data_IF_163968192553
#
_entry.id   IF_163968192553
#
_cell.length_a   1.000
_cell.length_b   1.000
_cell.length_c   1.000
_cell.angle_alpha   90.00
_cell.angle_beta   90.00
_cell.angle_gamma   90.00
#
_symmetry.space_group_name_H-M   'P 1'
#
loop_
_entity.id
_entity.type
_entity.pdbx_description
1 polymer ?
#
# COMPACT_ATOMS: atom_id res chain seq x y z
N UNK A 1 -17.40 23.28 -0.61
CA UNK A 1 -16.04 23.33 -1.02
C UNK A 1 -15.82 24.16 -2.23
N UNK A 2 -14.65 25.36 -2.56
CA UNK A 2 -14.80 25.99 -3.74
C UNK A 2 -14.25 25.63 -4.97
N UNK A 3 -15.15 25.79 -5.56
CA UNK A 3 -15.04 24.90 -7.11
C UNK A 3 -13.61 25.50 -8.16
N UNK A 4 -12.77 26.46 -7.62
CA UNK A 4 -11.36 26.95 -7.59
C UNK A 4 -10.74 25.60 -7.03
N UNK A 5 -10.66 25.42 -6.22
CA UNK A 5 -9.73 24.08 -5.61
C UNK A 5 -9.59 23.00 -6.24
N UNK A 6 -10.76 22.92 -6.57
CA UNK A 6 -10.76 21.95 -7.88
C UNK A 6 -10.07 21.32 -9.15
N UNK A 7 -9.98 22.54 -9.24
CA UNK A 7 -9.47 23.36 -10.91
C UNK A 7 -8.04 23.04 -10.64
N UNK A 8 -7.35 23.73 -9.13
CA UNK A 8 -5.73 23.54 -8.81
C UNK A 8 -5.73 22.53 -8.57
N UNK A 9 -6.12 21.62 -8.41
CA UNK A 9 -5.99 20.21 -7.98
C UNK A 9 -5.28 19.40 -9.68
N UNK A 10 -6.74 19.70 -10.45
CA UNK A 10 -6.93 19.14 -11.70
C UNK A 10 -5.54 19.72 -12.54
N UNK A 11 -4.90 21.18 -12.15
CA UNK A 11 -3.61 21.71 -13.53
C UNK A 11 -2.58 20.96 -12.70
N UNK A 12 -2.66 20.96 -11.18
CA UNK A 12 -1.46 20.74 -10.88
C UNK A 12 -1.21 19.24 -11.57
N UNK A 13 -1.94 18.20 -11.03
CA UNK A 13 -2.08 16.38 -11.71
C UNK A 13 -1.62 16.35 -12.84
N UNK A 14 -2.54 17.23 -13.90
CA UNK A 14 -2.12 17.64 -14.98
C UNK A 14 -0.82 17.71 -15.59
N UNK A 15 -0.32 19.20 -15.02
CA UNK A 15 0.95 19.40 -15.20
C UNK A 15 2.36 18.48 -14.93
N UNK A 16 2.21 17.55 -13.69
CA UNK A 16 2.65 16.47 -13.24
C UNK A 16 3.06 15.72 -14.22
N UNK A 17 2.08 15.30 -15.34
CA UNK A 17 2.05 14.35 -16.07
C UNK A 17 2.15 14.57 -17.24
N UNK A 18 1.98 15.92 -17.57
CA UNK A 18 2.52 16.32 -18.50
C UNK A 18 4.40 16.56 -18.92
N UNK A 19 5.05 17.02 -17.55
CA UNK A 19 6.12 16.98 -17.16
C UNK A 19 7.10 15.55 -17.02
N UNK A 20 6.43 14.59 -16.59
CA UNK A 20 7.25 13.14 -16.49
C UNK A 20 7.19 12.55 -17.84
N UNK A 21 6.83 13.51 -19.10
CA UNK A 21 7.02 12.33 -20.13
C UNK A 21 8.16 12.69 -21.11
N UNK A 22 8.65 13.49 -20.96
CA UNK A 22 10.26 14.22 -21.64
C UNK A 22 11.56 13.24 -20.96
N UNK A 23 11.75 12.24 -19.98
CA UNK A 23 13.02 12.19 -19.54
C UNK A 23 13.29 10.98 -19.39
N UNK A 24 12.63 9.79 -19.58
CA UNK A 24 13.23 8.19 -18.92
C UNK A 24 13.58 7.52 -20.51
N UNK A 25 15.07 7.93 -20.13
CA UNK A 25 16.12 6.69 -20.32
C UNK A 25 17.34 6.46 -20.22
N UNK A 26 17.79 7.34 -19.20
CA UNK A 26 19.48 7.19 -18.88
C UNK A 26 19.43 6.97 -16.76
N UNK A 27 20.14 5.85 -16.41
CA UNK A 27 20.49 5.56 -15.57
C UNK A 27 21.66 4.95 -15.43
N UNK A 28 22.55 5.26 -15.01
CA UNK A 28 23.92 5.09 -14.55
C UNK A 28 24.28 4.45 -13.24
N UNK A 29 24.99 3.65 -12.84
CA UNK A 29 25.10 3.44 -11.67
C UNK A 29 25.45 4.17 -10.50
N UNK A 30 24.76 4.74 -9.77
CA UNK A 30 24.39 5.83 -8.69
C UNK A 30 24.71 5.45 -7.04
N UNK A 31 25.24 6.57 -6.92
CA UNK A 31 26.02 5.89 -4.99
C UNK A 31 25.07 6.54 -4.13
N UNK A 32 24.68 5.76 -2.82
CA UNK A 32 23.51 6.06 -2.24
C UNK A 32 22.88 7.65 -1.62
N UNK A 33 23.95 8.79 -2.03
CA UNK A 33 23.47 10.07 -1.44
C UNK A 33 22.71 10.66 -3.36
N UNK A 34 24.16 9.69 -4.11
CA UNK A 34 22.83 10.75 -5.30
C UNK A 34 21.95 10.66 -5.69
N UNK A 35 21.36 8.80 -5.36
CA UNK A 35 19.84 8.19 -5.62
C UNK A 35 19.12 8.81 -5.33
N UNK A 36 19.18 9.20 -3.93
CA UNK A 36 18.37 10.02 -2.72
C UNK A 36 18.39 11.16 -2.42
N UNK A 37 19.30 11.96 -4.00
CA UNK A 37 19.67 13.37 -3.67
C UNK A 37 18.53 13.73 -5.10
N UNK A 38 17.98 12.57 -6.13
CA UNK A 38 17.48 12.97 -7.24
C UNK A 38 16.30 13.78 -7.06
N UNK A 39 15.78 14.03 -7.75
CA UNK A 39 14.59 14.67 -7.69
C UNK A 39 13.20 13.58 -7.94
N UNK A 40 13.37 13.17 -9.06
CA UNK A 40 12.87 11.77 -10.22
C UNK A 40 12.39 10.78 -9.13
N UNK A 41 13.76 9.90 -8.10
CA UNK A 41 13.14 9.35 -7.29
C UNK A 41 12.26 9.78 -6.06
N UNK A 42 12.12 11.19 -5.87
CA UNK A 42 11.32 11.68 -4.62
C UNK A 42 10.47 11.56 -5.72
N UNK A 43 10.12 11.77 -6.93
CA UNK A 43 8.44 11.58 -7.38
C UNK A 43 8.27 10.54 -7.76
N UNK A 44 8.99 8.95 -8.10
CA UNK A 44 8.38 8.27 -7.74
C UNK A 44 7.97 7.43 -6.54
N UNK A 45 8.72 7.81 -5.73
CA UNK A 45 8.82 7.30 -4.40
C UNK A 45 6.85 8.06 -3.92
N UNK A 46 6.98 9.42 -4.04
CA UNK A 46 5.62 10.17 -3.60
C UNK A 46 4.58 10.00 -4.49
N UNK A 47 4.70 9.65 -5.65
CA UNK A 47 3.46 9.00 -6.50
C UNK A 47 3.29 7.42 -5.75
N UNK A 48 4.43 6.46 -5.75
CA UNK A 48 3.82 5.20 -5.03
C UNK A 48 3.06 5.15 -3.80
N UNK A 49 3.65 6.44 -3.06
CA UNK A 49 3.46 6.66 -1.73
C UNK A 49 1.64 7.34 -1.47
N UNK A 50 1.63 7.78 -2.73
CA UNK A 50 -0.25 8.63 -2.94
C UNK A 50 -0.60 8.02 -3.02
N UNK A 51 -0.38 6.96 -4.12
CA UNK A 51 -1.32 5.22 -4.80
C UNK A 51 -1.33 5.09 -3.81
N UNK A 52 -0.82 4.61 -2.78
CA UNK A 52 -0.96 3.56 -1.36
C UNK A 52 -1.66 4.07 -0.39
N UNK A 53 -1.53 5.69 0.19
CA UNK A 53 -2.46 6.38 0.60
C UNK A 53 -3.89 6.66 0.13
N UNK A 54 -3.97 6.74 -1.14
CA UNK A 54 -5.33 6.98 -1.33
C UNK A 54 -6.48 5.90 -1.05
N UNK A 55 -5.57 4.67 -1.62
CA UNK A 55 -6.38 3.31 -1.61
C UNK A 55 -6.68 2.96 0.10
N UNK A 56 -5.58 3.47 0.69
CA UNK A 56 -5.53 2.93 2.44
C UNK A 56 -6.79 3.49 2.99
N UNK A 57 -6.85 4.64 2.88
CA UNK A 57 -7.57 5.90 3.03
C UNK A 57 -8.87 5.97 2.68
N UNK A 58 -9.19 5.53 1.18
CA UNK A 58 -10.53 4.99 0.85
C UNK A 58 -11.04 3.01 1.68
N UNK A 59 -10.35 2.36 1.51
CA UNK A 59 -10.79 1.32 1.76
C UNK A 59 -10.71 1.22 3.71
N UNK A 60 -10.22 2.28 3.79
CA UNK A 60 -10.23 2.72 5.79
C UNK A 60 -11.62 3.31 6.18
N UNK A 61 -11.98 4.49 5.09
CA UNK A 61 -13.26 4.89 5.20
C UNK A 61 -14.24 4.56 5.12
N UNK A 62 -14.72 3.30 3.84
CA UNK A 62 -15.36 2.33 3.75
C UNK A 62 -15.61 1.57 4.63
N UNK A 63 -14.30 0.92 4.92
CA UNK A 63 -14.86 -0.59 6.06
C UNK A 63 -14.85 0.11 7.86
N UNK A 64 -14.01 1.20 8.10
CA UNK A 64 -14.24 1.62 9.28
C UNK A 64 -15.60 2.41 9.53
N UNK A 65 -16.65 2.53 8.51
CA UNK A 65 -17.83 3.32 8.85
C UNK A 65 -18.41 2.04 9.17
N UNK A 66 -18.12 0.40 8.42
CA UNK A 66 -18.93 -0.35 8.53
C UNK A 66 -18.89 -1.03 9.93
N UNK A 67 -17.58 -1.03 10.60
CA UNK A 67 -16.56 -1.79 12.07
C UNK A 67 -17.20 -0.93 12.90
N UNK A 68 -16.94 0.59 12.65
CA UNK A 68 -17.08 1.10 13.69
C UNK A 68 -18.90 1.63 14.21
N UNK A 69 -20.03 1.16 12.97
CA UNK A 69 -21.10 1.63 12.89
C UNK A 69 -21.53 3.20 12.65
N UNK A 70 -20.67 3.89 12.17
CA UNK A 70 -20.81 5.20 11.98
C UNK A 70 -21.53 5.52 10.72
N UNK A 71 -22.88 6.96 11.02
CA UNK A 71 -23.42 6.63 10.09
C UNK A 71 -23.30 8.45 9.21
N UNK A 72 -21.99 8.39 8.53
CA UNK A 72 -21.79 9.52 8.05
C UNK A 72 -22.82 9.97 7.35
N UNK A 73 -22.93 11.27 6.43
CA UNK A 73 -23.83 12.28 5.80
C UNK A 73 -23.27 11.11 3.86
N UNK A 74 -24.42 10.56 2.92
CA UNK A 74 -23.43 9.57 2.22
C UNK A 74 -23.07 10.72 1.17
N UNK A 75 -23.38 11.64 1.08
CA UNK A 75 -22.68 12.98 0.23
C UNK A 75 -21.36 13.09 0.64
N UNK A 76 -20.97 12.91 1.98
CA UNK A 76 -19.34 13.29 2.66
C UNK A 76 -18.94 12.14 1.44
N UNK A 77 -19.51 10.80 2.15
CA UNK A 77 -18.69 9.37 1.17
C UNK A 77 -18.69 9.41 0.35
N UNK A 78 -19.64 9.72 -0.35
CA UNK A 78 -19.34 9.65 -2.25
C UNK A 78 -18.53 10.25 -2.87
N UNK A 79 -18.25 11.91 -1.97
CA UNK A 79 -17.30 12.89 -2.96
C UNK A 79 -15.54 12.84 -2.01
N UNK A 80 -15.82 12.15 -0.74
CA UNK A 80 -14.04 11.25 -0.43
C UNK A 80 -13.85 10.37 -1.59
N UNK A 81 -14.92 9.40 -1.39
CA UNK A 81 -14.65 8.13 -2.44
C UNK A 81 -13.91 9.34 -3.72
N UNK A 82 -14.50 9.32 -4.95
CA UNK A 82 -14.69 10.36 -5.90
C UNK A 82 -13.03 10.92 -5.60
N UNK A 83 -12.99 11.61 -5.04
CA UNK A 83 -11.41 12.50 -4.68
C UNK A 83 -10.32 11.17 -4.75
N UNK A 84 -10.52 10.25 -3.96
CA UNK A 84 -9.53 9.32 -3.71
C UNK A 84 -9.51 8.58 -5.09
N UNK A 85 -10.33 8.23 -5.82
CA UNK A 85 -10.33 7.51 -6.75
C UNK A 85 -9.70 8.44 -7.65
N UNK A 86 -10.12 9.62 -8.03
CA UNK A 86 -9.69 10.63 -8.86
C UNK A 86 -7.57 10.25 -8.77
N UNK A 87 -7.27 10.72 -7.07
CA UNK A 87 -5.40 10.29 -6.67
C UNK A 87 -5.38 9.36 -7.27
N UNK A 88 -5.94 7.78 -6.89
CA UNK A 88 -5.43 6.75 -7.08
C UNK A 88 -5.47 6.08 -8.50
N UNK A 89 -6.51 6.69 -9.50
CA UNK A 89 -6.67 6.76 -10.88
C UNK A 89 -5.36 7.30 -11.35
N UNK A 90 -4.77 8.88 -11.37
CA UNK A 90 -3.52 9.17 -11.74
C UNK A 90 -2.11 8.94 -11.28
N UNK A 91 -2.22 8.43 -10.01
CA UNK A 91 -1.16 7.58 -9.50
C UNK A 91 -0.98 6.26 -9.85
N UNK A 92 -1.85 5.92 -10.89
CA UNK A 92 -1.89 4.32 -10.52
C UNK A 92 -1.52 4.64 -12.60
N UNK A 93 -1.98 5.32 -13.28
CA UNK A 93 -1.95 5.03 -14.68
C UNK A 93 -0.24 5.85 -14.61
N UNK A 94 0.30 6.13 -13.69
CA UNK A 94 1.67 6.79 -13.84
C UNK A 94 2.80 5.49 -13.54
N UNK A 95 2.51 5.12 -12.47
CA UNK A 95 2.70 3.18 -12.02
C UNK A 95 2.54 2.43 -13.42
N UNK A 96 1.48 2.58 -14.10
CA UNK A 96 1.45 1.47 -15.23
C UNK A 96 2.06 2.06 -16.46
N UNK A 97 2.98 2.94 -16.47
CA UNK A 97 3.29 3.72 -17.75
C UNK A 97 5.10 3.33 -16.92
N UNK A 98 5.01 4.02 -15.93
CA UNK A 98 6.60 4.25 -15.70
C UNK A 98 7.60 3.22 -14.33
N UNK A 99 6.49 2.80 -13.72
CA UNK A 99 6.85 1.34 -12.79
C UNK A 99 6.59 0.17 -13.37
N UNK A 100 6.14 -0.13 -14.10
CA UNK A 100 6.20 -1.52 -14.46
C UNK A 100 6.90 -2.04 -15.27
N UNK A 101 7.56 -2.73 -14.87
CA UNK A 101 8.98 -3.23 -15.97
C UNK A 101 8.54 -3.84 -17.51
N UNK A 102 7.12 -3.98 -17.66
CA UNK A 102 6.34 -4.46 -18.94
C UNK A 102 5.77 -2.83 -19.05
N UNK A 103 6.23 -2.17 -19.94
CA UNK A 103 5.28 -0.98 -19.76
C UNK A 103 3.97 -1.28 -20.56
N UNK A 104 2.60 -1.51 -19.59
CA UNK A 104 1.55 -2.13 -19.99
C UNK A 104 0.49 -1.37 -19.66
N UNK A 105 -0.06 -0.86 -20.72
CA UNK A 105 -1.96 -0.85 -20.93
C UNK A 105 -2.06 -2.56 -20.71
N UNK A 106 -2.22 -2.89 -19.68
CA UNK A 106 -2.70 -4.32 -19.73
C UNK A 106 -3.62 -4.82 -21.28
N UNK A 107 -2.84 -5.19 -22.00
CA UNK A 107 -3.92 -5.62 -23.30
C UNK A 107 -3.41 -7.38 -23.31
N UNK A 108 -4.71 -8.09 -22.76
CA UNK A 108 -4.83 -9.41 -23.05
C UNK A 108 -4.26 -9.89 -24.59
N UNK A 109 -4.68 -8.81 -25.86
CA UNK A 109 -4.21 -8.78 -26.61
C UNK A 109 -2.63 -9.60 -27.18
N UNK A 110 -2.50 -9.00 -25.99
CA UNK A 110 -0.37 -8.65 -25.77
C UNK A 110 -0.22 -9.98 -25.35
N UNK A 111 -0.53 -11.00 -24.82
CA UNK A 111 -0.17 -12.12 -24.23
C UNK A 111 0.32 -13.03 -25.07
N UNK A 112 1.13 -13.43 -26.20
CA UNK A 112 1.36 -14.36 -26.65
C UNK A 112 2.96 -13.38 -27.16
N UNK A 113 3.20 -12.83 -27.03
CA UNK A 113 4.27 -11.31 -26.69
C UNK A 113 5.30 -11.77 -25.31
N UNK A 114 4.61 -11.70 -24.40
CA UNK A 114 4.52 -12.09 -23.05
C UNK A 114 4.86 -13.58 -22.62
N UNK A 115 4.74 -14.32 -23.13
CA UNK A 115 4.86 -15.89 -23.29
C UNK A 115 6.79 -16.42 -23.37
N UNK A 116 7.49 -15.61 -23.91
CA UNK A 116 9.06 -15.79 -23.34
C UNK A 116 9.16 -14.89 -21.72
N UNK A 117 8.24 -14.32 -21.33
CA UNK A 117 8.85 -13.27 -20.34
C UNK A 117 8.22 -14.25 -19.15
N UNK A 118 9.41 -15.05 -18.12
CA UNK A 118 8.82 -15.55 -17.03
C UNK A 118 7.75 -15.02 -16.01
N UNK A 119 6.46 -15.46 -15.73
CA UNK A 119 5.55 -15.57 -15.10
C UNK A 119 4.76 -13.86 -15.71
N UNK A 120 5.02 -13.54 -17.03
CA UNK A 120 4.74 -11.99 -17.82
C UNK A 120 2.90 -12.65 -18.06
N UNK A 121 2.29 -13.64 -18.52
CA UNK A 121 1.06 -14.00 -18.35
C UNK A 121 0.49 -13.91 -17.35
N UNK A 122 0.75 -14.83 -16.29
CA UNK A 122 0.58 -14.78 -14.90
C UNK A 122 -0.14 -13.47 -14.48
N UNK A 123 0.90 -12.50 -14.69
CA UNK A 123 1.66 -11.32 -14.17
C UNK A 123 0.05 -10.69 -14.72
N UNK A 124 -0.20 -10.48 -15.80
CA UNK A 124 -0.98 -9.30 -16.50
C UNK A 124 -2.10 -10.01 -16.65
N UNK A 125 -2.84 -11.24 -16.11
CA UNK A 125 -4.09 -12.06 -16.18
C UNK A 125 -4.44 -11.33 -14.64
N UNK A 126 -3.26 -11.23 -13.73
CA UNK A 126 -3.96 -10.89 -12.33
C UNK A 126 -3.90 -9.70 -12.04
N UNK A 127 -3.66 -8.88 -12.86
CA UNK A 127 -3.18 -7.20 -13.03
C UNK A 127 -4.91 -6.88 -13.97
N UNK A 128 -4.85 -7.44 -14.87
CA UNK A 128 -6.00 -7.26 -15.21
C UNK A 128 -7.43 -7.63 -14.36
N UNK A 129 -7.30 -8.79 -13.23
CA UNK A 129 -8.33 -9.42 -12.69
C UNK A 129 -8.47 -7.68 -11.34
N UNK A 130 -7.35 -6.59 -10.83
CA UNK A 130 -7.22 -6.37 -10.52
C UNK A 130 -7.58 -4.94 -10.82
N UNK A 131 -7.52 -4.91 -11.88
CA UNK A 131 -8.51 -3.51 -12.59
C UNK A 131 -9.51 -3.96 -13.12
N UNK A 132 -10.10 -5.28 -13.42
CA UNK A 132 -11.60 -5.45 -13.22
C UNK A 132 -12.20 -4.86 -12.37
N UNK A 133 -11.29 -5.44 -10.92
CA UNK A 133 -12.62 -4.90 -9.24
C UNK A 133 -13.08 -3.15 -9.24
N UNK A 134 -11.54 -2.59 -9.95
CA UNK A 134 -11.13 -1.45 -9.48
C UNK A 134 -12.48 -0.45 -10.69
N UNK A 135 -12.45 -1.11 -12.28
CA UNK A 135 -13.75 -1.11 -12.75
C UNK A 135 -15.04 -0.74 -12.45
N UNK A 136 -15.20 -2.15 -11.94
CA UNK A 136 -16.41 -2.39 -11.08
C UNK A 136 -16.56 -1.21 -9.86
N UNK A 137 -15.60 -1.37 -8.87
CA UNK A 137 -15.98 -0.14 -7.96
C UNK A 137 -16.29 1.45 -8.37
N UNK A 138 -15.94 1.44 -9.42
CA UNK A 138 -16.15 3.07 -10.35
C UNK A 138 -17.57 3.08 -10.24
N UNK A 139 -17.90 1.79 -11.48
CA UNK A 139 -19.58 1.54 -11.59
C UNK A 139 -20.22 1.93 -10.76
N UNK A 140 -20.01 0.91 -9.80
CA UNK A 140 -21.05 0.80 -8.75
C UNK A 140 -21.14 2.30 -7.30
N UNK A 141 -19.52 3.24 -8.04
CA UNK A 141 -19.67 4.22 -7.05
C UNK A 141 -20.81 5.55 -7.98
N UNK A 142 -20.68 4.83 -8.84
CA UNK A 142 -21.70 6.48 -10.05
C UNK A 142 -22.65 5.68 -10.00
N UNK A 143 -23.34 4.31 -9.73
CA UNK A 143 -24.37 4.46 -9.67
C UNK A 143 -25.10 4.81 -8.80
N UNK A 144 -24.20 4.50 -7.68
CA UNK A 144 -25.05 4.67 -6.19
C UNK A 144 -25.06 6.28 -6.03
N UNK A 145 -24.31 7.01 -6.76
CA UNK A 145 -24.07 8.87 -7.10
C UNK A 145 -25.13 8.98 -7.92
N UNK A 146 -25.25 8.60 -8.83
CA UNK A 146 -26.82 8.45 -9.93
C UNK A 146 -28.33 8.77 -9.05
N UNK A 147 -28.52 7.27 -8.32
CA UNK A 147 -29.22 7.13 -7.46
C UNK A 147 -29.55 7.89 -6.71
N UNK A 148 -28.50 8.72 -5.31
CA UNK A 148 -28.61 9.57 -4.53
C UNK A 148 -29.00 10.58 -5.23
N UNK A 149 -28.56 11.30 -6.32
CA UNK A 149 -28.93 12.48 -7.01
C UNK A 149 -30.08 12.69 -7.14
N UNK A 150 -30.43 11.61 -8.26
CA UNK A 150 -31.68 11.59 -8.64
C UNK A 150 -33.16 11.64 -7.80
N UNK A 151 -32.57 11.36 -6.10
CA UNK A 151 -33.35 11.46 -4.86
C UNK A 151 -34.48 10.15 -5.06
N UNK A 152 -33.90 9.22 -5.58
CA UNK A 152 -34.95 7.60 -5.78
C UNK A 152 -35.25 6.80 -5.08
N UNK A 153 -34.14 6.91 -3.94
CA UNK A 153 -34.00 6.04 -2.75
C UNK A 153 -34.05 6.05 -1.71
N UNK A 154 -34.40 5.75 -0.55
CA UNK A 154 -33.68 6.23 1.11
C UNK A 154 -31.99 6.27 1.15
N UNK A 155 -31.55 7.46 1.46
CA UNK A 155 -30.24 7.84 1.55
C UNK A 155 -29.46 6.54 2.82
N UNK A 156 -30.38 6.17 3.99
CA UNK A 156 -29.38 4.88 4.98
C UNK A 156 -29.47 3.47 3.90
N UNK A 157 -30.17 3.32 2.79
CA UNK A 157 -30.30 1.75 2.30
C UNK A 157 -29.31 1.95 1.23
N UNK A 158 -28.82 3.96 0.39
CA UNK A 158 -28.10 3.60 -0.70
C UNK A 158 -26.95 3.85 0.24
N UNK A 159 -26.48 4.17 1.52
CA UNK A 159 -25.11 4.50 2.41
C UNK A 159 -24.64 2.78 2.75
N UNK A 160 -25.59 2.01 3.00
CA UNK A 160 -26.06 0.59 3.53
C UNK A 160 -25.01 0.02 2.46
N UNK A 161 -25.50 -0.06 1.29
CA UNK A 161 -24.84 -0.53 0.24
C UNK A 161 -24.20 -0.03 -0.22
N UNK A 162 -23.60 0.86 -0.50
CA UNK A 162 -22.50 1.37 -1.48
C UNK A 162 -21.30 1.20 -0.05
N UNK A 163 -21.70 1.05 1.48
CA UNK A 163 -20.28 1.18 2.45
C UNK A 163 -20.01 -1.08 2.09
N UNK A 164 -21.11 -1.68 2.00
CA UNK A 164 -20.97 -3.10 2.23
C UNK A 164 -20.10 -3.64 1.09
N UNK A 165 -20.82 -3.10 -0.70
CA UNK A 165 -20.20 -3.59 -1.90
C UNK A 165 -18.74 -3.25 -1.99
N UNK A 166 -18.82 -1.87 -1.13
CA UNK A 166 -17.69 -0.85 -1.21
C UNK A 166 -16.36 -1.65 -0.54
N UNK A 167 -16.55 -2.27 0.86
CA UNK A 167 -15.77 -3.05 1.53
C UNK A 167 -15.58 -4.66 1.02
N UNK A 168 -16.75 -4.98 0.69
CA UNK A 168 -16.07 -6.42 -0.48
C UNK A 168 -15.22 -5.86 -1.91
N UNK A 169 -15.29 -4.99 -2.65
CA UNK A 169 -14.57 -5.09 -3.82
C UNK A 169 -12.99 -4.37 -3.65
N UNK A 170 -12.75 -3.54 -2.16
CA UNK A 170 -11.76 -2.53 -1.64
C UNK A 170 -11.17 -4.27 -1.14
N UNK A 171 -11.40 -5.37 -0.37
CA UNK A 171 -10.59 -6.42 0.34
C UNK A 171 -10.46 -7.18 -1.00
N UNK A 172 -11.53 -7.27 -2.08
CA UNK A 172 -10.71 -8.32 -3.12
C UNK A 172 -9.43 -7.38 -3.66
N UNK A 173 -9.82 -6.34 -4.30
CA UNK A 173 -8.97 -5.65 -4.82
C UNK A 173 -7.29 -5.51 -4.30
N UNK A 174 -7.02 -5.22 -2.82
CA UNK A 174 -6.30 -5.90 -1.73
C UNK A 174 -5.56 -6.50 -1.76
N UNK A 175 -6.55 -8.13 -2.36
CA UNK A 175 -5.80 -9.58 -2.09
C UNK A 175 -5.26 -9.13 -3.38
N UNK A 176 -5.78 -8.99 -4.47
CA UNK A 176 -4.93 -9.36 -5.94
C UNK A 176 -4.43 -8.22 -6.12
N UNK A 177 -4.27 -7.43 -5.34
CA UNK A 177 -3.01 -6.54 -5.34
C UNK A 177 -1.36 -6.95 -4.49
N UNK A 178 -2.12 -7.75 -3.44
CA UNK A 178 -1.08 -8.57 -3.05
C UNK A 178 -0.51 -9.88 -3.77
N UNK A 179 -1.24 -10.68 -4.36
CA UNK A 179 -0.97 -11.63 -5.94
C UNK A 179 -0.06 -10.51 -6.83
N UNK A 180 -0.59 -9.88 -7.21
CA UNK A 180 0.34 -8.80 -8.45
C UNK A 180 1.55 -8.56 -7.76
N UNK A 181 1.88 -8.32 -6.58
CA UNK A 181 3.12 -8.05 -5.71
C UNK A 181 3.63 -8.93 -5.53
N UNK A 182 3.22 -10.36 -5.30
CA UNK A 182 3.92 -11.59 -5.25
C UNK A 182 4.40 -11.57 -6.73
N UNK A 183 3.33 -12.16 -7.65
CA UNK A 183 4.06 -12.32 -9.00
C UNK A 183 5.63 -11.38 -9.98
N UNK A 184 5.07 -10.14 -9.01
CA UNK A 184 6.34 -9.06 -9.20
C UNK A 184 7.40 -9.46 -9.00
N UNK A 185 7.74 -9.59 -7.68
CA UNK A 185 8.76 -10.33 -7.39
C UNK A 185 9.01 -11.74 -7.49
N UNK A 186 8.49 -12.57 -7.54
CA UNK A 186 8.61 -13.71 -8.58
C UNK A 186 9.50 -13.79 -9.92
N UNK A 187 8.67 -12.46 -10.43
CA UNK A 187 9.21 -12.41 -12.21
C UNK A 187 10.55 -11.54 -12.20
N UNK A 188 11.20 -10.79 -11.17
CA UNK A 188 12.82 -9.88 -11.13
C UNK A 188 13.27 -11.45 -10.25
N UNK A 189 13.17 -12.72 -9.11
CA UNK A 189 14.08 -13.66 -8.83
C UNK A 189 14.49 -14.81 -10.32
N UNK A 190 13.61 -14.03 -11.36
CA UNK A 190 13.88 -15.13 -12.52
C UNK A 190 15.79 -15.01 -13.56
N UNK A 191 16.47 -15.93 -13.62
CA UNK A 191 17.90 -15.39 -14.43
C UNK A 191 17.85 -14.75 -15.85
N UNK A 192 16.97 -14.39 -15.72
CA UNK A 192 16.61 -12.44 -16.62
C UNK A 192 16.00 -12.21 -16.13
N UNK A 193 16.14 -11.51 -15.43
CA UNK A 193 15.34 -10.12 -14.28
C UNK A 193 14.68 -9.56 -15.85
N UNK A 194 13.23 -8.90 -15.89
CA UNK A 194 12.74 -8.33 -16.26
C UNK A 194 12.73 -6.86 -16.56
N UNK A 195 12.93 -6.34 -14.90
CA UNK A 195 12.93 -4.87 -14.72
C UNK A 195 14.48 -4.58 -14.73
N UNK A 196 14.25 -3.39 -14.57
CA UNK A 196 15.75 -2.60 -14.40
C UNK A 196 15.49 -1.90 -12.90
N UNK A 197 14.22 -2.15 -12.30
CA UNK A 197 14.28 -1.83 -10.58
C UNK A 197 13.56 -3.17 -9.84
N UNK A 198 13.99 -4.30 -10.33
CA UNK A 198 14.48 -5.31 -9.46
C UNK A 198 13.71 -6.26 -8.18
N UNK A 199 14.09 -7.40 -8.19
CA UNK A 199 14.12 -8.09 -6.80
C UNK A 199 15.08 -9.39 -6.25
N UNK A 200 15.49 -9.44 -4.95
CA UNK A 200 15.72 -9.69 -4.43
C UNK A 200 16.63 -11.25 -4.74
N UNK A 201 17.97 -10.58 -4.90
CA UNK A 201 19.29 -11.66 -4.39
C UNK A 201 19.91 -11.35 -3.33
N UNK A 202 19.52 -11.90 -2.34
CA UNK A 202 20.36 -11.92 -1.24
C UNK A 202 22.21 -12.75 -1.32
N UNK A 203 22.99 -12.32 -0.94
CA UNK A 203 24.25 -12.88 -1.42
C UNK A 203 24.46 -14.11 -1.70
N UNK A 204 23.72 -15.16 -1.54
CA UNK A 204 23.51 -16.31 -1.46
C UNK A 204 22.22 -16.87 -3.02
N UNK A 205 22.27 -16.19 -3.43
CA UNK A 205 20.93 -16.32 -4.41
C UNK A 205 19.79 -16.16 -3.82
N UNK A 206 18.59 -16.62 -4.67
CA UNK A 206 17.18 -17.30 -3.68
C UNK A 206 17.39 -18.24 -2.91
N UNK A 207 17.59 -18.04 -1.74
CA UNK A 207 17.41 -18.86 -0.69
C UNK A 207 16.33 -20.70 -1.63
N UNK A 208 17.03 -21.91 -1.65
CA UNK A 208 16.56 -22.98 -2.08
C UNK A 208 15.48 -22.89 -1.86
N UNK A 209 14.04 -22.79 -1.98
CA UNK A 209 12.98 -23.25 -1.74
C UNK A 209 13.39 -24.85 -1.60
N UNK A 210 13.51 -25.03 -0.07
CA UNK A 210 13.48 -26.48 0.32
C UNK A 210 12.37 -27.11 0.00
N UNK A 211 12.30 -27.95 -1.22
CA UNK A 211 11.24 -29.11 -1.71
C UNK A 211 11.48 -28.93 -2.79
N UNK A 212 12.04 -27.70 -4.15
CA UNK A 212 11.76 -27.49 -5.55
C UNK A 212 12.73 -28.37 -6.21
N UNK A 213 13.29 -29.80 -6.34
CA UNK A 213 13.81 -30.68 -7.13
C UNK A 213 13.07 -30.61 -8.42
N UNK A 214 11.74 -29.63 -8.86
CA UNK A 214 10.83 -29.67 -10.11
C UNK A 214 11.46 -28.33 -10.34
N UNK A 215 12.06 -28.67 -12.17
CA UNK A 215 12.49 -27.88 -12.64
C UNK A 215 10.57 -27.54 -12.85
N UNK A 216 10.15 -26.10 -12.99
CA UNK A 216 8.92 -26.14 -13.28
C UNK A 216 8.88 -26.37 -14.81
N UNK A 217 7.79 -26.89 -15.59
CA UNK A 217 7.78 -27.72 -16.94
C UNK A 217 7.20 -26.30 -17.93
N UNK A 218 6.86 -24.94 -17.12
CA UNK A 218 6.46 -23.98 -17.99
C UNK A 218 6.41 -23.40 -16.91
N UNK A 219 7.32 -21.51 -17.45
CA UNK A 219 7.25 -20.32 -16.78
C UNK A 219 6.19 -19.83 -17.04
N UNK A 220 5.31 -19.95 -17.30
CA UNK A 220 3.56 -19.54 -17.94
C UNK A 220 2.50 -19.85 -16.64
N UNK A 221 2.90 -19.99 -16.12
CA UNK A 221 1.56 -21.06 -15.20
C UNK A 221 1.42 -20.09 -13.74
N UNK A 222 0.38 -20.83 -13.31
CA UNK A 222 0.11 -20.04 -12.00
C UNK A 222 0.45 -21.19 -11.28
N UNK A 223 1.45 -22.10 -11.47
CA UNK A 223 1.75 -23.09 -10.24
C UNK A 223 2.34 -22.52 -8.86
N UNK A 224 2.88 -21.56 -9.33
CA UNK A 224 3.65 -20.85 -7.90
C UNK A 224 1.96 -20.99 -6.77
N UNK A 225 0.94 -20.31 -7.37
CA UNK A 225 -0.54 -20.49 -6.34
C UNK A 225 -0.89 -21.71 -6.08
N UNK A 226 -0.31 -22.79 -6.46
CA UNK A 226 -0.67 -23.75 -5.98
C UNK A 226 0.58 -24.30 -5.13
N UNK A 227 1.13 -23.57 -4.36
CA UNK A 227 2.57 -24.06 -3.49
C UNK A 227 1.88 -23.30 -2.17
N UNK A 228 1.66 -24.01 -1.16
CA UNK A 228 1.12 -23.13 0.54
C UNK A 228 2.55 -22.39 0.56
N UNK A 229 3.88 -22.14 0.46
CA UNK A 229 4.42 -20.89 0.22
C UNK A 229 4.32 -19.94 -0.43
N UNK A 230 3.65 -19.95 -1.21
CA UNK A 230 3.33 -18.64 -2.41
C UNK A 230 1.96 -18.21 -1.29
N UNK A 231 1.03 -18.55 -1.17
CA UNK A 231 -0.38 -18.17 -0.08
C UNK A 231 -0.08 -17.66 1.26
N UNK A 232 1.03 -18.06 2.00
CA UNK A 232 1.37 -17.36 3.00
C UNK A 232 2.30 -16.46 3.09
N UNK A 233 2.79 -15.85 1.74
CA UNK A 233 3.58 -14.91 1.12
C UNK A 233 2.69 -13.51 1.09
N UNK A 234 1.78 -14.60 0.13
CA UNK A 234 0.56 -12.93 -0.20
C UNK A 234 -0.57 -12.85 0.86
N UNK A 235 -0.58 -13.80 1.85
CA UNK A 235 -0.99 -13.49 3.01
C UNK A 235 -0.60 -12.61 3.88
N UNK A 236 0.48 -12.82 3.76
CA UNK A 236 1.29 -11.55 4.29
C UNK A 236 1.31 -10.15 4.05
N UNK A 237 1.12 -9.92 2.71
CA UNK A 237 1.13 -9.22 2.26
C UNK A 237 0.20 -8.05 2.18
N UNK A 238 -0.96 -9.32 2.00
CA UNK A 238 -2.27 -8.77 2.00
C UNK A 238 -3.18 -8.04 3.45
N UNK A 239 -2.72 -9.21 4.35
CA UNK A 239 -2.99 -8.60 5.93
C UNK A 239 -1.97 -7.63 5.96
N UNK A 240 -0.83 -7.13 5.53
CA UNK A 240 0.14 -5.95 5.79
C UNK A 240 -0.80 -4.59 5.24
N UNK A 241 -1.11 -4.72 3.93
CA UNK A 241 -1.78 -3.62 3.07
C UNK A 241 -3.09 -3.45 4.08
N UNK A 242 -4.41 -4.41 4.56
CA UNK A 242 -5.61 -4.27 5.04
C UNK A 242 -4.93 -3.69 6.87
N UNK A 243 -4.33 -3.86 7.15
CA UNK A 243 -3.67 -3.31 8.61
C UNK A 243 -3.32 -2.22 8.60
N UNK A 244 -2.57 -1.10 6.89
CA UNK A 244 -2.51 -0.09 7.04
C UNK A 244 -3.61 0.50 6.42
N UNK A 245 -4.56 -0.25 5.44
CA UNK A 245 -5.80 1.11 5.43
C UNK A 245 -6.37 0.82 6.55
N UNK A 246 -6.85 0.06 7.69
CA UNK A 246 -7.67 0.29 8.70
C UNK A 246 -6.94 1.41 9.75
N UNK A 247 -5.82 0.74 9.51
CA UNK A 247 -4.85 2.21 10.41
C UNK A 247 -5.58 3.72 10.27
N UNK A 248 -4.74 3.81 9.32
CA UNK A 248 -4.80 4.83 8.41
C UNK A 248 -6.28 5.77 8.17
N UNK A 249 -6.91 5.07 7.48
CA UNK A 249 -8.52 4.89 7.68
C UNK A 249 -9.76 5.01 8.78
N UNK A 250 -9.39 4.77 9.41
CA UNK A 250 -9.67 4.78 10.93
C UNK A 250 -9.33 6.19 11.79
N UNK A 251 -8.24 6.79 11.22
CA UNK A 251 -7.91 7.73 11.89
C UNK A 251 -8.26 8.77 11.16
N UNK A 252 -8.56 8.73 9.75
CA UNK A 252 -9.05 10.08 9.09
C UNK A 252 -10.40 9.68 8.87
N UNK A 253 -11.29 8.48 9.43
CA UNK A 253 -12.50 8.66 9.90
C UNK A 253 -13.07 9.12 10.98
N UNK A 254 -12.51 8.88 11.94
CA UNK A 254 -12.34 9.68 13.48
C UNK A 254 -12.34 11.23 13.46
N UNK A 255 -11.32 11.86 12.45
CA UNK A 255 -11.56 13.14 12.18
C UNK A 255 -12.60 13.69 10.90
N UNK A 256 -13.11 12.87 10.55
CA UNK A 256 -13.73 13.47 9.38
C UNK A 256 -15.33 13.33 9.95
N UNK A 257 -15.90 12.43 10.73
CA UNK A 257 -17.03 12.19 10.74
C UNK A 257 -17.88 12.09 12.11
N UNK A 258 -17.11 12.64 12.89
CA UNK A 258 -17.20 13.25 14.37
C UNK A 258 -17.21 11.91 15.35
N UNK A 259 -17.97 12.32 16.44
CA UNK A 259 -17.48 11.56 17.82
C UNK A 259 -17.84 10.38 17.78
N UNK A 260 -16.48 9.14 16.92
CA UNK A 260 -16.15 8.12 17.34
C UNK A 260 -15.98 7.30 18.94
N UNK A 261 -17.22 6.71 19.33
CA UNK A 261 -16.76 5.92 20.44
C UNK A 261 -15.00 5.51 20.76
N UNK A 262 -14.15 6.56 22.03
CA UNK A 262 -12.91 6.01 21.85
C UNK A 262 -12.51 4.39 21.95
N UNK A 263 -13.01 3.79 23.00
CA UNK A 263 -13.36 2.24 23.34
C UNK A 263 -13.04 1.54 21.93
N UNK A 264 -14.06 1.88 20.65
CA UNK A 264 -13.88 0.99 19.06
C UNK A 264 -12.81 1.61 18.57
N UNK A 265 -12.38 3.19 18.59
CA UNK A 265 -11.55 3.70 17.85
C UNK A 265 -9.71 2.96 18.69
N UNK A 266 -9.52 3.31 19.53
CA UNK A 266 -8.88 2.05 20.23
C UNK A 266 -8.49 0.99 20.09
N UNK A 267 -9.63 -0.37 20.22
CA UNK A 267 -9.65 -1.41 19.64
C UNK A 267 -9.34 -1.52 18.38
N UNK A 268 -10.16 -1.08 17.28
CA UNK A 268 -9.72 -0.71 15.76
C UNK A 268 -8.01 -0.77 15.47
N UNK A 269 -7.79 0.25 16.32
CA UNK A 269 -6.07 0.56 16.00
C UNK A 269 -5.22 -0.31 16.85
N UNK A 270 -5.57 -0.98 17.62
CA UNK A 270 -4.53 -1.69 18.38
C UNK A 270 -4.75 -3.09 17.16
N UNK A 271 -6.18 -3.31 16.77
CA UNK A 271 -6.01 -4.90 15.93
C UNK A 271 -4.98 -3.97 14.73
N UNK A 272 -5.55 -2.90 14.02
CA UNK A 272 -4.87 -2.27 12.84
C UNK A 272 -2.98 -2.57 13.27
N UNK A 273 -2.41 -1.99 14.21
CA UNK A 273 -1.35 -1.85 14.86
C UNK A 273 -0.89 -3.49 14.64
N UNK A 274 -1.59 -4.48 15.65
CA UNK A 274 -1.07 -5.84 15.97
C UNK A 274 -1.04 -6.34 14.18
N UNK A 275 -2.10 -6.48 13.38
CA UNK A 275 -1.77 -6.91 11.70
C UNK A 275 -0.30 -6.42 11.62
N UNK A 276 -0.50 -4.95 11.40
CA UNK A 276 1.28 -4.39 10.93
C UNK A 276 2.39 -4.91 11.41
N UNK A 277 2.42 -5.19 12.66
CA UNK A 277 3.71 -5.50 13.40
C UNK A 277 3.83 -7.08 13.36
N UNK A 278 2.64 -7.84 12.93
CA UNK A 278 2.93 -9.62 12.85
C UNK A 278 2.98 -9.79 11.57
N UNK A 279 2.32 -9.28 10.53
CA UNK A 279 2.61 -9.11 9.07
C UNK A 279 4.20 -8.50 8.88
N UNK A 280 4.58 -7.44 9.80
CA UNK A 280 5.59 -6.47 9.25
C UNK A 280 6.94 -7.76 9.97
N UNK A 281 6.62 -8.33 10.76
CA UNK A 281 7.83 -9.42 11.57
C UNK A 281 7.56 -10.53 10.08
N UNK A 282 6.86 -11.31 9.83
CA UNK A 282 6.90 -12.56 9.21
C UNK A 282 7.43 -12.05 7.64
N UNK A 283 7.45 -10.80 7.36
CA UNK A 283 7.62 -10.48 6.19
C UNK A 283 9.34 -10.29 5.84
N UNK A 284 10.03 -9.56 7.13
CA UNK A 284 11.14 -9.47 7.69
C UNK A 284 11.66 -10.96 7.90
N UNK A 285 11.43 -11.79 8.14
CA UNK A 285 11.84 -13.58 8.38
C UNK A 285 12.39 -13.83 6.87
N UNK A 286 11.62 -13.54 6.05
CA UNK A 286 11.60 -14.44 4.83
C UNK A 286 12.35 -14.02 3.78
N UNK A 287 12.37 -11.98 3.67
CA UNK A 287 12.49 -11.20 2.67
C UNK A 287 13.30 -10.02 3.11
N UNK A 288 14.28 -10.04 4.28
CA UNK A 288 15.52 -9.55 4.65
C UNK A 288 16.72 -9.76 3.51
N UNK A 289 17.24 -8.71 3.34
CA UNK A 289 18.06 -8.85 1.78
C UNK A 289 19.13 -9.29 2.45
N UNK A 290 19.68 -9.18 3.70
CA UNK A 290 21.02 -9.45 4.68
C UNK A 290 20.78 -10.42 5.38
N UNK A 291 21.66 -11.28 4.97
CA UNK A 291 22.12 -12.45 6.10
C UNK A 291 22.11 -12.02 7.50
N UNK A 292 22.35 -10.87 7.69
CA UNK A 292 22.67 -10.05 9.07
C UNK A 292 21.49 -8.79 9.11
N UNK A 293 20.90 -9.02 10.34
CA UNK A 293 19.78 -8.22 10.40
C UNK A 293 19.94 -6.60 10.66
N UNK A 294 19.13 -5.72 9.49
CA UNK A 294 19.45 -4.40 9.23
C UNK A 294 19.52 -3.37 10.58
N UNK A 295 20.03 -3.69 11.63
CA UNK A 295 19.74 -3.14 12.95
C UNK A 295 21.01 -1.92 13.08
N UNK A 296 20.77 -0.88 13.79
CA UNK A 296 21.93 0.36 14.08
C UNK A 296 23.28 -0.71 14.43
N UNK A 297 23.17 -1.74 15.21
CA UNK A 297 24.23 -2.69 16.07
C UNK A 297 25.12 -2.85 15.00
N UNK A 298 24.06 -2.86 13.52
CA UNK A 298 25.23 -3.57 12.46
C UNK A 298 25.82 -2.95 11.29
N UNK A 299 25.41 -1.12 11.66
CA UNK A 299 26.18 -0.56 10.85
C UNK A 299 27.33 -0.58 9.83
N UNK A 300 28.42 -1.28 10.83
CA UNK A 300 30.10 -1.82 9.86
C UNK A 300 30.11 -2.42 8.96
N UNK A 301 29.10 -3.80 9.38
CA UNK A 301 28.87 -5.00 7.95
C UNK A 301 28.18 -4.30 7.31
N UNK A 302 27.13 -3.68 7.23
CA UNK A 302 26.29 -2.84 6.51
C UNK A 302 26.85 -1.76 5.75
N UNK A 303 28.04 -1.27 6.05
CA UNK A 303 28.43 -0.50 5.36
C UNK A 303 29.46 -0.92 4.43
N UNK A 304 29.72 -2.13 3.93
CA UNK A 304 30.28 -2.69 3.17
C UNK A 304 29.49 -3.02 2.05
N UNK A 305 28.07 -2.99 1.66
CA UNK A 305 27.09 -3.39 0.90
C UNK A 305 26.39 -2.06 0.57
N UNK A 306 26.03 -1.99 -0.74
CA UNK A 306 25.39 -0.54 -1.63
C UNK A 306 24.21 -0.64 -0.79
N UNK A 307 23.60 0.98 -0.48
CA UNK A 307 22.87 1.27 0.40
C UNK A 307 22.48 1.05 1.78
N UNK A 308 23.32 0.01 2.24
CA UNK A 308 23.19 -0.87 4.02
C UNK A 308 23.21 0.01 4.61
N UNK A 309 23.92 0.72 4.96
CA UNK A 309 23.87 2.02 5.68
C UNK A 309 22.27 3.00 6.05
N UNK A 310 21.74 3.40 4.68
CA UNK A 310 20.93 3.85 4.04
C UNK A 310 19.56 3.17 4.45
N UNK A 311 19.46 1.81 4.11
CA UNK A 311 18.15 1.09 4.94
C UNK A 311 18.00 0.63 6.03
N UNK A 312 19.35 0.78 7.03
CA UNK A 312 19.45 0.55 8.27
C UNK A 312 19.09 1.49 9.18
N UNK A 313 18.98 2.99 8.72
CA UNK A 313 18.96 3.82 9.27
C UNK A 313 17.60 3.91 9.15
N UNK A 314 16.62 3.88 7.79
CA UNK A 314 15.20 3.84 7.25
C UNK A 314 14.72 3.09 8.09
N UNK A 315 15.28 1.53 7.98
CA UNK A 315 14.64 0.83 9.18
C UNK A 315 14.18 0.57 10.50
N UNK A 316 15.46 1.60 11.13
CA UNK A 316 15.51 1.70 12.41
C UNK A 316 14.33 3.50 12.62
N UNK A 317 14.22 4.08 11.85
CA UNK A 317 13.54 5.42 11.99
C UNK A 317 11.94 4.72 12.14
N UNK A 318 11.55 3.57 11.65
CA UNK A 318 10.46 2.95 10.94
C UNK A 318 10.40 2.22 12.07
N UNK A 319 11.01 1.53 12.86
CA UNK A 319 10.65 0.54 14.27
C UNK A 319 10.44 1.69 15.46
N UNK A 320 11.48 2.48 15.20
CA UNK A 320 11.69 3.85 16.05
C UNK A 320 9.96 4.36 16.09
N UNK A 321 9.28 4.99 14.94
CA UNK A 321 8.32 5.30 14.73
C UNK A 321 6.92 4.50 15.29
N UNK A 322 7.05 2.72 15.10
CA UNK A 322 5.84 2.16 15.50
C UNK A 322 6.12 2.02 16.97
N UNK A 323 7.26 1.82 17.42
CA UNK A 323 7.29 1.64 19.25
C UNK A 323 6.62 3.62 19.90
N UNK A 324 7.09 4.25 19.36
CA UNK A 324 6.16 5.21 19.16
C UNK A 324 4.61 5.60 18.95
N UNK A 325 4.10 4.96 18.13
CA UNK A 325 2.79 4.78 18.18
C UNK A 325 2.14 3.49 18.94
N UNK A 326 3.28 2.61 19.53
CA UNK A 326 2.75 1.78 20.44
C UNK A 326 2.35 2.37 21.95
N UNK A 327 3.37 2.88 22.50
CA UNK A 327 3.64 4.02 23.61
C UNK A 327 2.45 5.08 23.58
N UNK A 328 2.07 5.60 22.38
CA UNK A 328 1.23 6.34 22.33
C UNK A 328 -0.11 5.70 22.75
N UNK A 329 -0.63 4.82 21.65
CA UNK A 329 -1.88 3.68 22.33
C UNK A 329 -1.98 3.10 23.46
N UNK A 330 -0.78 2.93 23.74
CA UNK A 330 -0.72 2.48 25.39
C UNK A 330 -1.61 3.46 26.37
N UNK A 331 -0.53 4.76 26.49
CA UNK A 331 -0.89 5.56 27.06
C UNK A 331 -2.46 6.37 26.94
N UNK A 332 -3.10 6.42 26.02
CA UNK A 332 -4.16 5.97 25.36
C UNK A 332 -5.15 5.38 25.96
N UNK A 333 -4.75 3.96 26.28
CA UNK A 333 -5.66 2.95 26.50
C UNK A 333 -5.84 2.77 28.16
N UNK A 334 -4.93 3.44 29.00
CA UNK A 334 -4.30 3.50 30.67
C UNK A 334 -5.09 4.78 30.77
N UNK A 335 -5.48 5.71 29.95
CA UNK A 335 -6.20 7.23 30.26
C UNK A 335 -7.85 7.34 30.26
N UNK A 336 -8.33 6.12 28.90
CA UNK A 336 -9.61 5.68 29.00
C UNK A 336 -9.54 4.91 29.99
N UNK A 337 -9.31 4.13 30.32
CA UNK A 337 -9.03 2.96 31.87
C UNK A 337 -9.54 3.49 33.03
N UNK A 338 -8.46 4.98 33.00
CA UNK A 338 -8.68 6.03 34.56
C UNK A 338 -9.91 6.93 34.53
N UNK A 339 -10.10 7.22 33.10
CA UNK A 339 -10.96 8.54 33.09
C UNK A 339 -12.62 7.41 32.98
N UNK A 340 -12.81 6.53 32.58
CA UNK A 340 -13.76 5.56 32.66
C UNK A 340 -14.16 4.99 34.50
N UNK A 341 -13.07 5.11 35.44
CA UNK A 341 -13.09 4.85 36.49
C UNK A 341 -13.55 5.76 37.33
N UNK A 342 -12.94 7.03 37.29
CA UNK A 342 -13.32 8.53 37.75
C UNK A 342 -14.51 8.86 37.12
N UNK A 343 -15.20 8.56 36.44
CA UNK A 343 -16.18 9.50 35.55
C UNK A 343 -16.07 10.66 35.15
N UNK A 344 -14.29 11.04 34.99
CA UNK A 344 -14.08 12.57 33.98
C UNK A 344 -14.37 12.50 32.60
N UNK A 345 -14.61 13.36 32.10
CA UNK A 345 -14.65 13.69 30.57
C UNK A 345 -13.64 13.16 29.95
N UNK A 346 -13.92 12.57 29.02
CA UNK A 346 -12.76 11.93 27.82
C UNK A 346 -12.43 12.78 27.04
N UNK A 347 -10.87 12.96 26.70
CA UNK A 347 -10.40 13.36 26.27
C UNK A 347 -10.94 13.59 24.48
N UNK A 348 -11.16 14.38 23.48
CA UNK A 348 -11.12 13.98 21.96
C UNK A 348 -11.01 13.46 21.48
N UNK A 349 -11.43 12.27 20.88
CA UNK A 349 -10.49 11.35 20.00
C UNK A 349 -9.87 11.98 18.76
N UNK A 350 -10.64 13.29 18.41
CA UNK A 350 -10.02 13.95 17.28
C UNK A 350 -7.97 14.45 17.40
N UNK A 351 -7.24 14.42 18.34
CA UNK A 351 -6.41 14.97 18.87
C UNK A 351 -5.23 13.77 18.52
N UNK A 352 -5.97 12.47 19.33
CA UNK A 352 -5.15 11.26 18.97
C UNK A 352 -5.46 10.52 17.28
N UNK A 353 -6.53 10.69 17.02
CA UNK A 353 -7.10 10.24 15.59
C UNK A 353 -5.91 11.17 15.07
N UNK A 354 -5.74 12.46 15.15
CA UNK A 354 -4.33 13.45 14.05
C UNK A 354 -3.20 12.95 14.74
N UNK A 355 -2.75 12.42 15.83
CA UNK A 355 -1.33 11.62 15.80
C UNK A 355 -1.27 10.39 15.38
N UNK A 356 -2.18 9.41 15.49
CA UNK A 356 -1.79 8.07 14.82
C UNK A 356 -1.89 8.35 13.12
N UNK A 357 -2.85 9.35 12.58
CA UNK A 357 -2.86 9.64 10.94
C UNK A 357 -1.76 10.11 10.90
N UNK A 358 -0.86 11.41 11.57
CA UNK A 358 0.10 11.71 10.90
C UNK A 358 1.52 10.51 10.77
N UNK A 359 1.82 9.92 12.15
CA UNK A 359 2.73 8.55 12.21
C UNK A 359 2.50 8.15 11.48
N UNK A 360 1.08 7.11 11.10
CA UNK A 360 1.07 5.88 10.07
C UNK A 360 1.35 6.68 8.60
N UNK A 361 1.01 7.54 8.33
CA UNK A 361 1.42 8.16 7.18
C UNK A 361 2.87 8.39 6.55
N UNK A 362 3.36 9.00 7.82
CA UNK A 362 5.27 8.82 8.20
C UNK A 362 5.74 7.56 8.02
N UNK A 363 5.44 6.50 8.38
CA UNK A 363 5.87 5.08 8.53
C UNK A 363 5.74 4.68 7.17
N UNK A 364 4.54 4.86 6.49
CA UNK A 364 4.14 4.39 5.04
C UNK A 364 5.06 5.32 4.08
N UNK A 365 5.44 6.51 4.09
CA UNK A 365 6.27 7.10 3.31
C UNK A 365 7.92 6.63 3.77
N UNK A 366 8.50 6.43 5.02
CA UNK A 366 9.84 5.62 5.79
C UNK A 366 9.75 3.87 4.35
N UNK A 367 8.61 3.52 4.46
CA UNK A 367 8.44 2.14 3.77
C UNK A 367 8.62 2.29 2.38
N UNK A 368 8.29 3.45 1.17
CA UNK A 368 8.41 3.20 -0.01
C UNK A 368 10.40 3.37 0.15
N UNK A 369 10.63 4.13 0.67
CA UNK A 369 12.42 4.51 0.87
C UNK A 369 12.49 3.47 1.05
N UNK A 370 12.47 2.75 1.91
CA UNK A 370 12.84 1.25 2.25
C UNK A 370 12.75 0.15 1.67
N UNK A 371 11.34 0.20 1.12
CA UNK A 371 11.52 -0.88 -0.21
C UNK A 371 12.33 -0.41 -1.44
N UNK A 372 12.55 1.33 -2.17
CA UNK A 372 13.11 1.61 -3.17
C UNK A 372 14.59 1.15 -2.71
N UNK A 373 15.25 1.72 -1.76
CA UNK A 373 16.46 1.17 -0.68
C UNK A 373 16.99 -0.37 -0.91
N UNK A 374 15.36 -1.43 -1.00
CA UNK A 374 15.64 -2.70 -1.06
C UNK A 374 16.01 -3.18 -2.40
N UNK A 375 15.51 -3.19 -3.94
CA UNK A 375 15.49 -2.95 -4.58
C UNK A 375 16.79 -2.16 -5.65
N UNK A 376 16.94 -1.48 -4.89
CA UNK A 376 18.73 -0.47 -5.15
C UNK A 376 19.49 -1.00 -5.19
N UNK A 377 19.80 -1.89 -3.42
CA UNK A 377 20.31 -3.07 -2.93
C UNK A 377 21.02 -4.13 -3.94
N UNK A 378 19.69 -4.65 -4.48
CA UNK A 378 19.36 -6.37 -5.52
C UNK A 378 20.02 -5.61 -6.51
N UNK A 379 20.24 -4.87 -7.19
CA UNK A 379 21.03 -4.30 -8.53
C UNK A 379 22.57 -4.28 -8.52
N UNK A 380 23.11 -3.99 -6.98
CA UNK A 380 24.55 -3.86 -6.88
C UNK A 380 25.24 -5.31 -6.60
N UNK A 381 24.31 -6.31 -5.87
CA UNK A 381 25.03 -7.52 -5.63
C UNK A 381 25.15 -8.57 -7.24
#
# INVERSE_FOLDING_TARGET
>A
MNRKIFLIIALAVMDLYLSGRASGHDAPMHVDPELLAGWRTWLHLTIQWSHLVAFGLWLGLIVVTLVLRLTPPLDILLYSSWVLFLVSLATGTYNMEWSAGISETPSILLLPLLSPIPYGVSYTIVLTVKLGFYILLLFWTLFITALHLKRQRDEGKLRKLFVLVGSFLGVAISLATAVVLFYHEAADLWPTPVHSLGGVVGPEGPRPQAGLNQKPSSPDGFWLLTTSAAWVDISVRWVHLLGFALWVGASAAALLFGPVPIARFLSISWAAISLQLLSGIAGMVRWAPFDVPPYFWNLDHLSRIRFGRSYALFMTAKHGLVLVAIALMTIWTVRYGKNRRRNTPETPVQSLAGASLCIGLVIGYIMMIILFLHEGVDHAL
#
